data_IF_101745389448
#
_entry.id   IF_101745389448
#
_cell.length_a   1.000
_cell.length_b   1.000
_cell.length_c   1.000
_cell.angle_alpha   90.00
_cell.angle_beta   90.00
_cell.angle_gamma   90.00
#
_symmetry.space_group_name_H-M   'P 1'
#
loop_
_entity.id
_entity.type
_entity.pdbx_description
1 polymer ?
#
# COMPACT_ATOMS: atom_id res chain seq x y z
N UNK A 1 -13.40 -5.92 12.47
CA UNK A 1 -14.16 -6.70 13.18
C UNK A 1 -13.75 -6.64 14.42
N UNK A 2 -14.46 -6.71 15.75
CA UNK A 2 -14.53 -7.02 17.07
C UNK A 2 -14.25 -8.25 17.39
N UNK A 3 -12.36 -8.29 18.32
CA UNK A 3 -11.99 -9.80 19.11
C UNK A 3 -12.82 -9.95 20.33
N UNK A 4 -12.38 -10.98 20.65
CA UNK A 4 -13.05 -11.35 22.26
C UNK A 4 -12.17 -10.83 23.37
N UNK A 5 -10.98 -10.22 23.10
CA UNK A 5 -9.53 -9.88 23.59
C UNK A 5 -9.71 -8.63 24.23
N UNK A 6 -9.74 -8.45 25.32
CA UNK A 6 -9.91 -7.21 26.20
C UNK A 6 -8.95 -5.97 26.18
N UNK A 7 -7.45 -6.73 25.56
CA UNK A 7 -6.58 -5.96 25.25
C UNK A 7 -6.30 -5.57 24.01
N UNK A 8 -6.81 -5.85 23.03
CA UNK A 8 -7.02 -6.00 21.90
C UNK A 8 -8.07 -6.16 21.05
N UNK A 9 -9.46 -5.18 21.12
CA UNK A 9 -10.51 -5.36 21.07
C UNK A 9 -11.27 -5.24 19.17
N UNK A 10 -10.39 -4.57 19.02
CA UNK A 10 -10.27 -4.56 17.31
C UNK A 10 -9.50 -4.82 16.14
N UNK A 11 -9.74 -6.07 15.56
CA UNK A 11 -8.98 -6.37 14.39
C UNK A 11 -9.12 -5.45 13.08
N UNK A 12 -7.71 -4.93 12.24
CA UNK A 12 -7.74 -4.36 11.56
C UNK A 12 -6.84 -5.47 10.01
N UNK A 13 -7.37 -5.00 8.93
CA UNK A 13 -6.23 -6.01 8.26
C UNK A 13 -6.05 -4.72 6.74
N UNK A 14 -4.43 -5.06 6.66
CA UNK A 14 -4.44 -4.22 4.76
C UNK A 14 -4.27 -5.59 3.82
N UNK A 15 -5.29 -5.36 3.15
CA UNK A 15 -5.26 -6.23 2.08
C UNK A 15 -3.92 -6.53 1.21
N UNK A 16 -3.44 -7.37 0.72
CA UNK A 16 -2.49 -8.02 -0.46
C UNK A 16 -3.47 -8.31 -1.73
N UNK A 17 -4.66 -9.48 -1.19
CA UNK A 17 -5.25 -9.64 -2.18
C UNK A 17 -6.98 -9.91 -1.20
N UNK A 18 -7.83 -10.23 -1.43
CA UNK A 18 -9.12 -10.91 -0.95
C UNK A 18 -8.42 -11.87 -0.31
N UNK A 19 -7.62 -12.74 -0.18
CA UNK A 19 -6.87 -13.81 -0.01
C UNK A 19 -5.97 -13.79 0.96
N UNK A 20 -5.13 -13.02 0.91
CA UNK A 20 -3.79 -12.80 1.51
C UNK A 20 -3.67 -11.26 2.31
N UNK A 21 -3.35 -11.03 3.43
CA UNK A 21 -3.65 -9.41 3.74
C UNK A 21 -2.54 -9.72 5.09
N UNK A 22 -2.17 -8.41 5.36
CA UNK A 22 -1.41 -8.47 7.03
C UNK A 22 -2.45 -8.08 8.01
N UNK A 23 -2.61 -8.41 8.86
CA UNK A 23 -3.16 -8.36 10.13
C UNK A 23 -2.86 -7.14 11.52
N UNK A 24 -3.35 -6.77 12.08
CA UNK A 24 -3.31 -5.69 12.88
C UNK A 24 -4.18 -5.61 14.19
N UNK A 25 -3.91 -5.27 15.30
CA UNK A 25 -5.05 -5.11 16.25
C UNK A 25 -4.36 -4.30 16.52
N UNK A 26 -5.98 -2.97 17.54
CA UNK A 26 -6.04 -2.08 17.57
C UNK A 26 -7.06 -2.10 19.31
N UNK A 27 -6.48 -1.25 20.04
CA UNK A 27 -7.62 -0.94 21.22
C UNK A 27 -8.87 0.18 21.08
N UNK A 28 -8.56 0.73 19.73
CA UNK A 28 -10.00 1.92 19.74
C UNK A 28 -9.75 1.99 18.12
N UNK A 29 -10.92 2.24 17.60
CA UNK A 29 -10.96 2.47 15.87
C UNK A 29 -10.46 3.37 15.34
N UNK A 30 -9.86 4.57 16.42
CA UNK A 30 -9.21 6.06 16.38
C UNK A 30 -7.77 5.96 16.15
N UNK A 31 -7.05 5.33 16.56
CA UNK A 31 -5.40 5.05 17.00
C UNK A 31 -5.15 4.48 16.03
N UNK A 32 -3.46 4.15 15.68
CA UNK A 32 -2.60 3.23 15.02
C UNK A 32 -3.02 1.65 15.66
N UNK A 33 -3.46 1.45 14.28
CA UNK A 33 -3.42 -0.52 14.47
C UNK A 33 -1.82 -0.67 14.58
N UNK A 34 -1.65 -1.97 15.68
CA UNK A 34 -0.05 -2.55 15.68
C UNK A 34 -0.01 -3.25 15.06
N UNK A 35 1.23 -4.01 14.67
CA UNK A 35 1.65 -5.46 14.39
C UNK A 35 1.24 -6.53 15.21
N UNK A 36 1.12 -7.83 15.00
CA UNK A 36 0.95 -8.71 15.70
C UNK A 36 2.14 -9.99 15.71
N UNK A 37 2.41 -9.95 16.79
CA UNK A 37 3.82 -11.06 16.79
C UNK A 37 3.60 -12.03 17.82
N UNK A 38 4.08 -13.47 17.20
CA UNK A 38 3.64 -14.69 18.09
C UNK A 38 4.89 -14.99 18.46
N UNK A 39 4.94 -15.88 19.76
CA UNK A 39 5.90 -16.60 20.74
C UNK A 39 6.23 -17.91 20.55
N UNK A 40 5.30 -18.82 20.51
CA UNK A 40 5.66 -20.46 20.32
C UNK A 40 5.59 -20.91 18.74
N UNK A 41 4.96 -20.26 18.24
CA UNK A 41 4.30 -20.81 16.56
C UNK A 41 4.66 -19.30 15.63
N UNK A 42 3.76 -19.83 14.25
CA UNK A 42 4.69 -18.26 13.40
C UNK A 42 3.70 -17.34 13.17
N UNK A 43 2.93 -17.80 13.81
CA UNK A 43 1.41 -16.47 13.90
C UNK A 43 0.51 -17.33 13.12
N UNK A 44 0.72 -19.13 12.87
CA UNK A 44 -0.81 -19.51 12.30
C UNK A 44 -2.22 -19.18 13.27
N UNK A 45 -1.99 -19.45 14.16
CA UNK A 45 -3.02 -19.09 15.26
C UNK A 45 -3.72 -17.26 15.02
N UNK A 46 -2.79 -16.70 14.76
CA UNK A 46 -3.27 -15.65 14.42
C UNK A 46 -4.87 -15.45 12.98
N UNK A 47 -4.68 -16.57 12.29
CA UNK A 47 -5.89 -17.01 11.58
C UNK A 47 -7.40 -16.67 12.34
N UNK A 48 -7.29 -17.28 13.91
CA UNK A 48 -8.51 -17.20 14.78
C UNK A 48 -8.93 -15.60 14.85
N UNK A 49 -8.49 -14.03 14.63
CA UNK A 49 -8.47 -12.90 14.49
C UNK A 49 -9.49 -12.88 13.16
N UNK A 50 -9.94 -13.31 12.12
CA UNK A 50 -9.96 -13.20 11.15
C UNK A 50 -11.44 -14.40 10.69
N UNK A 51 -11.48 -14.83 11.67
CA UNK A 51 -12.23 -15.99 10.87
C UNK A 51 -11.96 -17.66 10.78
N UNK A 52 -10.63 -17.77 10.42
CA UNK A 52 -9.68 -18.40 9.68
C UNK A 52 -9.48 -19.36 10.84
N UNK A 53 -9.15 -20.63 9.93
CA UNK A 53 -8.30 -21.66 11.12
C UNK A 53 -7.00 -22.05 10.80
N UNK A 54 -6.48 -22.42 11.93
CA UNK A 54 -5.12 -21.94 11.60
C UNK A 54 -4.41 -23.48 10.69
N UNK A 55 -4.96 -24.54 10.81
CA UNK A 55 -4.46 -25.53 9.48
C UNK A 55 -4.86 -25.68 7.83
N UNK A 56 -5.32 -23.68 8.20
CA UNK A 56 -5.27 -23.23 6.79
C UNK A 56 -4.04 -22.37 6.42
N UNK A 57 -3.38 -21.91 7.86
CA UNK A 57 -2.81 -20.98 7.80
C UNK A 57 -1.46 -20.99 6.61
N UNK A 58 -0.99 -19.99 5.77
CA UNK A 58 0.00 -19.81 5.17
C UNK A 58 0.41 -18.27 5.07
N UNK A 59 1.60 -18.10 5.57
CA UNK A 59 2.72 -17.17 5.45
C UNK A 59 3.96 -17.43 5.13
N UNK A 60 5.02 -16.00 4.93
CA UNK A 60 6.44 -16.27 3.88
C UNK A 60 7.54 -17.22 5.18
N UNK A 61 7.32 -16.62 6.58
CA UNK A 61 8.23 -17.27 7.04
C UNK A 61 9.27 -16.24 7.14
N UNK A 62 9.34 -14.88 6.74
CA UNK A 62 9.83 -13.68 6.47
C UNK A 62 9.90 -12.78 7.87
N UNK A 63 9.85 -13.66 8.97
CA UNK A 63 10.06 -13.02 9.94
C UNK A 63 11.62 -12.60 10.89
N UNK A 64 12.28 -13.02 10.36
CA UNK A 64 13.49 -12.81 10.23
C UNK A 64 14.25 -11.18 9.68
N UNK A 65 13.84 -11.31 9.07
CA UNK A 65 13.69 -10.22 8.26
C UNK A 65 13.21 -8.83 9.02
N UNK A 66 12.06 -8.89 9.76
CA UNK A 66 11.45 -7.93 10.48
C UNK A 66 12.28 -7.29 11.42
N UNK A 67 11.97 -5.67 11.25
CA UNK A 67 12.68 -4.82 11.94
C UNK A 67 11.72 -5.20 13.49
N UNK A 68 12.66 -3.94 14.41
CA UNK A 68 11.92 -4.05 15.61
C UNK A 68 10.97 -3.30 15.72
N UNK A 69 9.37 -3.59 16.42
CA UNK A 69 8.77 -2.87 16.54
C UNK A 69 7.66 -2.95 17.89
N UNK A 70 7.00 -1.78 17.39
CA UNK A 70 6.24 -2.18 19.57
C UNK A 70 5.05 -2.90 18.15
N UNK A 71 4.29 -3.91 19.43
CA UNK A 71 3.34 -4.67 18.26
C UNK A 71 2.62 -5.20 19.60
N UNK A 72 1.55 -6.05 19.54
CA UNK A 72 0.42 -6.92 20.03
C UNK A 72 0.74 -8.17 19.80
N UNK A 73 1.39 -9.07 21.30
CA UNK A 73 1.93 -10.28 21.01
C UNK A 73 1.58 -11.07 21.97
N UNK A 74 1.43 -12.19 22.08
CA UNK A 74 0.69 -13.94 22.82
C UNK A 74 1.48 -14.87 22.51
N UNK A 75 1.49 -15.65 23.49
CA UNK A 75 2.51 -16.79 22.98
C UNK A 75 1.64 -17.94 22.45
N UNK A 76 0.49 -18.62 23.09
CA UNK A 76 -0.28 -19.28 22.54
C UNK A 76 -1.96 -19.18 21.89
N UNK A 77 -2.45 -19.85 21.21
CA UNK A 77 -3.94 -19.38 20.89
C UNK A 77 -5.01 -19.00 21.55
N UNK A 78 -5.70 -17.86 21.63
CA UNK A 78 -6.95 -17.30 22.92
C UNK A 78 -6.36 -17.15 24.13
N UNK A 79 -4.87 -16.58 24.34
CA UNK A 79 -4.45 -15.74 25.40
C UNK A 79 -4.69 -14.22 25.08
N UNK A 80 -4.98 -13.10 25.88
CA UNK A 80 -5.11 -11.91 25.72
C UNK A 80 -3.84 -11.51 25.13
N UNK A 81 -3.75 -10.30 24.63
CA UNK A 81 -2.27 -9.68 24.33
C UNK A 81 -1.80 -8.78 25.19
N UNK A 82 -0.38 -8.48 24.92
CA UNK A 82 0.28 -7.64 25.28
C UNK A 82 0.91 -6.96 24.18
N UNK A 83 1.03 -5.26 24.77
CA UNK A 83 1.74 -4.48 23.64
C UNK A 83 3.40 -4.84 24.47
N UNK A 84 4.19 -5.30 23.14
CA UNK A 84 5.62 -5.65 23.42
C UNK A 84 6.34 -5.25 22.20
N UNK A 85 7.68 -5.53 22.16
CA UNK A 85 8.61 -5.32 21.18
C UNK A 85 8.44 -6.40 20.44
N UNK A 86 8.48 -6.22 19.20
CA UNK A 86 7.99 -7.57 18.32
C UNK A 86 8.99 -7.56 16.89
N UNK A 87 9.34 -8.76 15.96
CA UNK A 87 10.49 -8.70 15.10
C UNK A 87 11.95 -8.66 15.77
N UNK A 88 12.84 -8.14 14.67
CA UNK A 88 13.71 -8.37 14.94
C UNK A 88 14.69 -9.99 16.21
N UNK A 89 15.26 -9.50 17.28
CA UNK A 89 16.10 -10.49 18.43
C UNK A 89 14.74 -10.18 19.38
N UNK A 90 13.72 -9.64 19.29
CA UNK A 90 12.77 -9.58 20.68
C UNK A 90 11.84 -11.09 21.32
N UNK A 91 12.24 -11.98 19.74
CA UNK A 91 11.58 -13.55 20.21
C UNK A 91 10.36 -13.43 19.35
N UNK A 92 9.89 -12.39 18.89
CA UNK A 92 8.23 -12.29 18.77
C UNK A 92 8.15 -12.48 17.29
N UNK A 93 7.56 -13.14 16.48
CA UNK A 93 7.96 -13.22 15.26
C UNK A 93 6.78 -12.63 14.57
N UNK A 94 7.12 -11.82 13.63
CA UNK A 94 5.90 -11.13 12.50
C UNK A 94 6.24 -11.38 11.45
N UNK A 95 5.06 -11.87 10.73
CA UNK A 95 5.25 -12.54 9.26
C UNK A 95 4.80 -11.18 8.77
N UNK A 96 5.41 -10.84 7.16
CA UNK A 96 4.46 -9.69 6.03
C UNK A 96 3.43 -9.85 5.84
N UNK A 97 2.82 -10.99 5.84
CA UNK A 97 1.39 -11.48 5.19
C UNK A 97 0.95 -13.01 6.17
N UNK A 98 -0.14 -12.84 5.87
CA UNK A 98 -0.79 -14.22 6.06
C UNK A 98 -2.17 -14.64 5.19
N UNK A 99 -2.21 -16.01 4.54
CA UNK A 99 -3.64 -16.35 4.23
C UNK A 99 -4.31 -17.42 4.76
N UNK A 100 -5.32 -17.23 5.34
CA UNK A 100 -6.40 -17.90 6.58
C UNK A 100 -7.56 -19.13 6.16
N UNK A 101 -7.40 -19.15 4.60
CA UNK A 101 -8.21 -19.91 4.08
C UNK A 101 -9.84 -18.78 4.15
N UNK A 102 -9.58 -17.59 4.62
CA UNK A 102 -10.99 -16.76 4.38
C UNK A 102 -10.90 -15.57 3.12
N UNK A 103 -12.03 -15.73 3.06
CA UNK A 103 -11.78 -13.88 1.81
C UNK A 103 -12.43 -13.28 2.91
N UNK A 104 -11.34 -11.76 2.74
CA UNK A 104 -11.79 -10.65 3.18
C UNK A 104 -11.98 -9.64 2.05
N UNK A 105 -13.35 -9.45 1.82
CA UNK A 105 -14.10 -8.54 0.99
C UNK A 105 -13.08 -7.01 1.03
N UNK A 106 -12.52 -6.45 -0.09
CA UNK A 106 -11.92 -5.48 -0.08
C UNK A 106 -13.29 -4.06 -0.30
N UNK A 107 -12.88 -2.74 -0.51
CA UNK A 107 -13.37 -1.91 -0.56
C UNK A 107 -13.93 -1.78 -2.23
N UNK A 108 -15.43 -2.35 -2.43
CA UNK A 108 -16.19 -1.57 -3.48
C UNK A 108 -16.00 -1.27 -4.36
N UNK A 109 -15.54 -1.35 -5.25
CA UNK A 109 -15.49 0.13 -6.57
C UNK A 109 -16.30 0.46 -7.10
N UNK A 110 -16.61 1.65 -6.98
CA UNK A 110 -17.25 2.71 -7.45
C UNK A 110 -17.24 2.11 -9.02
N UNK A 111 -18.99 2.08 -9.08
CA UNK A 111 -19.72 1.29 -10.58
C UNK A 111 -18.96 2.66 -11.75
N UNK A 112 -18.61 3.79 -11.25
CA UNK A 112 -18.00 4.98 -12.47
C UNK A 112 -16.61 4.46 -12.31
N UNK A 113 -15.94 3.79 -11.92
CA UNK A 113 -14.42 3.37 -12.08
C UNK A 113 -14.16 2.26 -13.21
N UNK A 114 -15.71 1.53 -13.58
CA UNK A 114 -15.25 0.97 -14.74
C UNK A 114 -16.02 1.77 -16.02
N UNK A 115 -16.54 2.71 -15.45
CA UNK A 115 -17.09 3.08 -17.14
C UNK A 115 -15.95 3.92 -18.34
N UNK A 116 -16.17 4.05 -19.40
CA UNK A 116 -15.00 4.47 -20.13
C UNK A 116 -15.52 6.31 -21.27
N UNK A 117 -14.93 7.08 -20.68
CA UNK A 117 -13.95 7.41 -19.42
C UNK A 117 -14.04 7.26 -18.21
N UNK A 118 -13.34 6.31 -17.51
CA UNK A 118 -13.09 6.32 -16.11
C UNK A 118 -13.36 7.26 -14.76
N UNK A 119 -14.16 7.72 -13.59
CA UNK A 119 -14.04 8.78 -13.10
C UNK A 119 -12.95 8.66 -12.25
N UNK A 120 -13.09 9.64 -11.46
CA UNK A 120 -11.49 10.30 -10.17
C UNK A 120 -12.90 10.26 -9.28
N UNK A 121 -12.34 9.41 -8.24
CA UNK A 121 -13.19 9.13 -6.99
C UNK A 121 -12.24 9.53 -5.42
N UNK A 122 -12.96 10.89 -4.50
CA UNK A 122 -12.10 10.83 -3.63
C UNK A 122 -12.31 10.00 -2.53
N UNK A 123 -11.24 9.16 -2.12
CA UNK A 123 -11.15 8.18 -1.79
C UNK A 123 -9.74 7.79 -0.56
N UNK A 124 -9.66 7.82 0.59
CA UNK A 124 -8.98 8.11 2.05
C UNK A 124 -8.25 6.52 1.70
N UNK A 125 -7.11 6.41 0.48
CA UNK A 125 -6.35 5.38 0.97
C UNK A 125 -5.35 5.31 1.59
N UNK A 126 -4.56 4.55 2.08
CA UNK A 126 -3.24 4.02 2.35
C UNK A 126 -2.18 4.87 1.07
N UNK A 127 -1.31 5.58 1.51
CA UNK A 127 -0.15 5.85 0.76
C UNK A 127 1.21 5.59 1.14
N UNK A 128 2.10 5.31 0.28
CA UNK A 128 3.42 5.04 0.50
C UNK A 128 4.18 5.99 0.42
N UNK A 129 4.10 6.86 2.07
CA UNK A 129 4.73 8.15 2.41
C UNK A 129 6.50 8.14 2.78
N UNK A 130 7.27 7.30 2.40
CA UNK A 130 8.55 7.30 2.37
C UNK A 130 9.45 8.46 1.35
N UNK A 131 8.56 8.59 0.30
CA UNK A 131 9.26 9.80 -0.44
C UNK A 131 8.17 10.78 -1.82
N UNK A 132 7.62 11.36 -0.73
CA UNK A 132 6.17 12.45 -1.26
C UNK A 132 6.69 14.22 -1.03
N UNK A 133 7.08 14.97 -1.85
CA UNK A 133 6.54 16.28 -1.68
C UNK A 133 5.41 16.85 -1.14
N UNK A 134 4.55 16.18 -1.38
CA UNK A 134 2.82 16.51 -0.89
C UNK A 134 2.42 16.15 0.38
N UNK A 135 2.81 17.12 1.36
CA UNK A 135 2.03 17.03 2.67
C UNK A 135 0.63 16.85 3.19
N UNK A 136 -0.07 17.51 2.48
CA UNK A 136 -1.70 17.15 2.86
C UNK A 136 -2.82 16.92 1.78
N UNK A 137 -2.52 16.80 0.93
CA UNK A 137 -3.63 16.46 -0.52
C UNK A 137 -4.78 15.87 -0.83
N UNK A 138 -5.44 16.02 -1.33
CA UNK A 138 -6.63 15.46 -1.67
C UNK A 138 -6.07 14.49 -2.74
N UNK A 139 -6.85 13.23 -1.92
CA UNK A 139 -6.27 11.91 -2.74
C UNK A 139 -7.62 11.54 -3.96
N UNK A 140 -7.04 11.20 -4.97
CA UNK A 140 -8.00 11.00 -5.81
C UNK A 140 -7.47 9.53 -6.87
N UNK A 141 -8.89 8.65 -6.85
CA UNK A 141 -8.55 7.20 -7.27
C UNK A 141 -9.23 7.29 -8.44
N UNK A 142 -8.57 6.52 -8.97
CA UNK A 142 -9.16 6.01 -10.98
C UNK A 142 -8.56 4.87 -10.97
N UNK A 143 -9.00 3.79 -12.34
CA UNK A 143 -8.57 3.01 -13.16
C UNK A 143 -7.75 2.75 -13.58
N UNK A 144 -6.88 1.99 -13.80
CA UNK A 144 -6.17 2.22 -14.81
C UNK A 144 -6.08 1.13 -16.22
N UNK A 145 -6.00 0.78 -17.02
CA UNK A 145 -5.64 -0.40 -18.21
C UNK A 145 -4.66 -1.00 -17.54
N UNK A 146 -4.01 -1.31 -17.02
CA UNK A 146 -2.73 -1.86 -16.45
C UNK A 146 -3.25 -3.56 -15.74
N UNK A 147 -3.35 -4.41 -15.69
CA UNK A 147 -3.66 -5.83 -15.45
C UNK A 147 -2.67 -6.02 -14.06
N UNK A 148 -1.70 -5.36 -13.75
CA UNK A 148 -0.76 -5.40 -12.62
C UNK A 148 -0.76 -4.24 -11.87
N UNK A 149 -1.27 -3.30 -12.20
CA UNK A 149 -1.48 -1.81 -11.45
C UNK A 149 -2.80 -1.24 -11.68
N UNK A 150 -3.94 -2.09 -11.72
CA UNK A 150 -5.26 -1.49 -11.99
C UNK A 150 -5.58 -0.57 -11.20
N UNK A 151 -5.22 -0.16 -10.23
CA UNK A 151 -5.59 1.47 -9.35
C UNK A 151 -4.33 2.26 -9.31
N UNK A 152 -4.95 3.90 -10.06
CA UNK A 152 -4.24 4.60 -10.42
C UNK A 152 -4.29 5.86 -8.92
N UNK A 153 -3.62 5.92 -7.67
CA UNK A 153 -3.81 7.20 -6.99
C UNK A 153 -3.08 8.37 -7.26
N UNK A 154 -4.00 9.66 -7.27
CA UNK A 154 -2.70 11.03 -6.66
C UNK A 154 -3.25 11.44 -6.02
N UNK A 155 -2.33 11.81 -5.70
CA UNK A 155 -1.93 13.20 -4.14
C UNK A 155 -1.70 14.24 -4.65
N UNK A 156 -2.67 15.00 -4.52
CA UNK A 156 -2.32 16.62 -4.77
C UNK A 156 -1.36 17.66 -4.29
N UNK A 157 -0.23 18.10 -4.50
CA UNK A 157 0.36 19.12 -3.92
C UNK A 157 -0.70 20.16 -4.45
N UNK A 158 -1.38 20.57 -5.21
CA UNK A 158 -1.74 21.28 -6.14
C UNK A 158 -2.93 20.76 -7.43
N UNK A 159 -3.50 21.71 -7.90
CA UNK A 159 -4.27 21.18 -9.32
C UNK A 159 -3.59 20.60 -10.44
N UNK A 160 -2.23 21.05 -10.47
CA UNK A 160 -0.89 21.04 -11.31
C UNK A 160 -0.19 20.10 -11.06
N UNK A 161 0.36 19.85 -10.36
CA UNK A 161 1.72 19.60 -8.96
C UNK A 161 0.67 18.57 -8.17
N UNK A 162 1.30 16.98 -8.41
CA UNK A 162 1.27 15.73 -7.68
C UNK A 162 1.99 15.01 -7.82
N UNK A 163 1.48 13.72 -6.71
CA UNK A 163 2.31 12.84 -6.47
C UNK A 163 1.43 11.23 -7.34
N UNK A 164 1.84 10.49 -8.18
CA UNK A 164 0.79 9.19 -8.48
C UNK A 164 1.41 8.02 -7.57
N UNK A 165 0.76 7.24 -7.30
CA UNK A 165 1.15 5.46 -6.96
C UNK A 165 0.09 4.99 -7.52
N UNK A 166 1.25 3.78 -7.86
CA UNK A 166 -0.23 2.43 -7.87
C UNK A 166 -0.20 1.10 -6.96
N UNK A 167 -1.67 0.39 -7.25
CA UNK A 167 -1.86 -0.57 -6.22
C UNK A 167 -2.37 -1.79 -6.86
N UNK A 168 -2.81 -3.09 -6.74
CA UNK A 168 -2.92 -4.33 -6.86
C UNK A 168 -4.61 -3.77 -6.29
N UNK A 169 -4.84 -3.11 -5.37
CA UNK A 169 -6.73 -3.00 -5.39
C UNK A 169 -6.20 -1.59 -4.33
N UNK A 170 -7.66 -1.33 -4.22
CA UNK A 170 -8.38 -0.50 -3.62
C UNK A 170 -7.70 -0.40 -2.15
N UNK A 171 -8.13 -1.79 -1.40
CA UNK A 171 -7.57 -1.62 0.16
C UNK A 171 -6.26 -2.20 0.35
N UNK A 172 -5.14 -2.27 -0.35
CA UNK A 172 -4.26 -1.77 -0.30
C UNK A 172 -3.14 -0.88 -0.54
N UNK A 173 -1.90 -0.65 0.32
CA UNK A 173 -0.94 0.46 0.19
C UNK A 173 -1.14 0.64 -1.28
N UNK A 174 -0.86 2.12 -1.18
CA UNK A 174 -0.62 2.67 -2.61
C UNK A 174 1.14 2.81 -2.59
N UNK A 175 1.79 1.93 -3.63
CA UNK A 175 3.08 2.33 -3.97
C UNK A 175 3.73 3.63 -4.55
N UNK A 176 4.77 3.56 -4.46
CA UNK A 176 5.75 4.43 -5.09
C UNK A 176 5.98 3.68 -6.87
N UNK A 177 6.17 5.04 -7.48
CA UNK A 177 6.30 4.07 -9.33
C UNK A 177 8.10 4.39 -9.29
N UNK A 178 8.84 3.44 -9.99
CA UNK A 178 9.94 3.96 -10.65
C UNK A 178 10.13 3.92 -11.84
N UNK A 179 10.80 5.06 -12.06
CA UNK A 179 11.16 5.22 -14.14
C UNK A 179 12.37 4.57 -14.03
N UNK A 180 12.78 3.78 -15.07
CA UNK A 180 14.09 3.04 -15.84
C UNK A 180 14.50 3.75 -16.54
N UNK A 181 13.71 4.48 -17.59
CA UNK A 181 14.05 5.12 -18.79
C UNK A 181 13.37 6.47 -18.73
N UNK A 182 14.40 7.78 -18.06
CA UNK A 182 14.54 8.93 -17.99
C UNK A 182 14.90 9.36 -16.66
N UNK A 183 14.49 8.46 -15.52
CA UNK A 183 14.99 8.33 -14.11
C UNK A 183 13.78 9.13 -13.59
N UNK A 184 13.25 10.23 -13.79
CA UNK A 184 12.26 10.76 -13.05
C UNK A 184 10.83 10.54 -13.39
N UNK A 185 10.01 10.03 -13.98
CA UNK A 185 9.33 9.45 -13.97
C UNK A 185 7.74 10.28 -15.41
N UNK A 186 8.66 10.95 -15.96
CA UNK A 186 7.84 11.77 -17.27
C UNK A 186 7.20 10.99 -18.06
N UNK A 187 7.43 10.14 -18.27
CA UNK A 187 6.44 8.88 -19.41
C UNK A 187 5.37 8.78 -18.23
N UNK A 188 5.62 8.52 -16.78
CA UNK A 188 4.05 7.98 -15.74
C UNK A 188 3.33 9.20 -15.93
N UNK A 189 3.28 10.30 -16.89
CA UNK A 189 2.45 11.26 -16.89
C UNK A 189 1.36 10.98 -18.16
N UNK A 190 1.38 9.71 -19.00
CA UNK A 190 0.32 8.99 -19.74
C UNK A 190 -0.71 8.71 -18.25
N UNK A 191 -0.62 8.25 -17.14
CA UNK A 191 -1.29 7.65 -16.30
C UNK A 191 -2.69 8.42 -16.27
N UNK A 192 -2.34 9.77 -16.22
CA UNK A 192 -3.34 11.18 -16.37
C UNK A 192 -3.74 11.77 -16.99
N UNK A 193 -3.32 10.75 -18.53
CA UNK A 193 -3.29 12.06 -19.84
C UNK A 193 -2.35 13.15 -20.12
N UNK A 194 -1.68 13.23 -19.60
CA UNK A 194 -0.41 13.87 -20.03
C UNK A 194 0.60 13.24 -21.47
N UNK A 195 1.39 14.05 -21.39
CA UNK A 195 2.82 13.70 -22.03
C UNK A 195 4.08 14.44 -21.55
N UNK A 196 5.20 13.26 -22.07
CA UNK A 196 6.22 13.12 -21.65
C UNK A 196 6.80 14.94 -22.11
N UNK A 197 6.26 15.62 -22.61
CA UNK A 197 6.84 17.08 -23.34
C UNK A 197 6.65 18.22 -22.84
N UNK A 198 5.30 17.99 -21.87
CA UNK A 198 5.15 18.43 -20.67
C UNK A 198 5.29 18.18 -19.44
N UNK A 199 5.91 17.36 -18.94
CA UNK A 199 6.56 16.76 -17.68
C UNK A 199 7.58 17.78 -17.18
N UNK A 200 7.12 18.39 -16.18
CA UNK A 200 8.27 18.58 -15.37
C UNK A 200 8.34 18.45 -13.90
N UNK A 201 9.32 17.57 -13.68
CA UNK A 201 9.27 16.69 -12.03
C UNK A 201 10.17 17.38 -11.78
N UNK A 202 9.78 17.99 -10.34
CA UNK A 202 10.52 18.54 -9.39
C UNK A 202 10.94 17.21 -8.04
N UNK A 203 12.31 17.40 -7.54
CA UNK A 203 12.37 16.53 -6.38
C UNK A 203 13.62 16.10 -7.55
N UNK A 204 14.91 15.47 -6.88
CA UNK A 204 16.12 14.83 -7.21
C UNK A 204 16.20 13.77 -6.84
N UNK A 205 15.40 12.82 -8.05
CA UNK A 205 15.45 11.48 -8.01
C UNK A 205 16.87 10.45 -7.17
N UNK A 206 17.91 11.08 -7.03
CA UNK A 206 19.15 10.83 -6.15
C UNK A 206 19.21 10.46 -4.98
N UNK A 207 17.57 11.09 -4.33
CA UNK A 207 17.50 11.14 -2.72
C UNK A 207 16.33 10.27 -2.44
N UNK A 208 15.76 9.60 -3.79
CA UNK A 208 14.56 8.73 -3.38
C UNK A 208 15.01 7.49 -2.79
N UNK A 209 14.45 7.18 -1.63
CA UNK A 209 15.04 6.22 -0.57
C UNK A 209 14.50 4.97 -1.61
N UNK A 210 15.18 3.44 -0.94
CA UNK A 210 15.00 2.23 -1.10
C UNK A 210 13.87 1.84 -0.79
N UNK A 211 12.90 1.00 -1.42
CA UNK A 211 11.69 1.16 -1.04
C UNK A 211 11.43 -0.41 -2.49
N UNK A 212 10.13 -1.07 -1.65
CA UNK A 212 9.01 -1.71 -2.68
C UNK A 212 8.41 -0.81 -3.59
N UNK A 213 7.91 -0.87 -4.87
CA UNK A 213 7.25 -0.33 -5.55
C UNK A 213 6.98 -0.65 -6.88
N UNK A 214 5.84 -0.04 -7.35
CA UNK A 214 5.79 -0.66 -9.08
C UNK A 214 6.89 -0.14 -10.07
N UNK A 215 7.63 -0.23 -11.21
CA UNK A 215 8.48 0.01 -11.86
C UNK A 215 8.05 -0.52 -13.26
N UNK A 216 8.47 0.36 -14.47
CA UNK A 216 8.71 0.07 -15.70
C UNK A 216 9.81 0.90 -16.09
N UNK A 217 10.43 0.41 -17.72
CA UNK A 217 11.56 1.23 -17.96
C UNK A 217 10.50 2.21 -19.40
N UNK A 218 9.66 1.99 -20.26
CA UNK A 218 8.90 2.95 -20.86
C UNK A 218 7.27 3.11 -20.93
N UNK A 219 7.22 4.36 -21.17
CA UNK A 219 5.72 4.54 -21.53
C UNK A 219 4.78 3.52 -22.27
N UNK A 220 3.77 2.89 -22.05
CA UNK A 220 2.88 2.05 -22.25
C UNK A 220 2.98 0.57 -21.77
N UNK A 221 4.40 0.32 -21.44
CA UNK A 221 4.64 -0.94 -20.94
C UNK A 221 4.13 -0.86 -19.43
N UNK A 222 3.46 -2.70 -19.14
CA UNK A 222 3.12 -3.12 -18.25
C UNK A 222 4.22 -2.83 -17.24
N UNK A 223 3.44 -2.60 -15.77
CA UNK A 223 4.21 -2.73 -14.17
C UNK A 223 4.65 -3.74 -14.07
N UNK A 224 5.77 -3.53 -13.30
CA UNK A 224 6.25 -4.77 -12.29
C UNK A 224 6.79 -4.28 -10.65
N UNK A 225 6.51 -5.11 -10.27
CA UNK A 225 6.49 -5.33 -8.86
C UNK A 225 8.00 -5.64 -8.00
N UNK A 226 8.42 -4.17 -7.42
CA UNK A 226 9.96 -5.18 -7.08
C UNK A 226 10.62 -3.62 -6.16
N UNK A 227 12.31 -3.56 -6.02
CA UNK A 227 13.16 -2.92 -5.36
C UNK A 227 13.14 -1.67 -6.12
N UNK A 228 12.74 -0.54 -6.09
CA UNK A 228 12.90 1.27 -6.22
C UNK A 228 13.76 1.54 -5.55
N UNK A 229 14.48 2.89 -6.26
CA UNK A 229 15.08 4.07 -5.62
C UNK A 229 17.01 4.13 -6.21
N UNK A 230 17.30 5.01 -5.82
CA UNK A 230 18.51 5.28 -6.60
C UNK A 230 19.50 4.74 -6.47
N UNK A 231 19.65 4.51 -4.80
CA UNK A 231 20.70 3.66 -4.45
C UNK A 231 21.04 2.27 -4.95
N UNK A 232 19.73 1.40 -5.06
CA UNK A 232 19.59 -0.12 -4.68
C UNK A 232 18.96 -0.48 -6.08
N UNK A 233 18.44 0.55 -7.13
CA UNK A 233 17.82 -0.09 -8.30
C UNK A 233 18.19 0.70 -9.24
N UNK A 234 18.00 1.12 -11.00
CA UNK A 234 17.76 1.14 -11.70
C UNK A 234 16.70 1.91 -12.13
N UNK A 235 15.27 1.86 -11.14
CA UNK A 235 14.32 2.36 -11.36
C UNK A 235 13.89 3.77 -10.03
N UNK A 236 14.44 4.60 -11.01
CA UNK A 236 14.13 5.89 -10.28
C UNK A 236 12.89 6.79 -9.38
N UNK A 237 12.40 7.47 -8.73
CA UNK A 237 11.61 8.08 -8.95
C UNK A 237 11.01 9.80 -8.03
N UNK A 238 10.79 10.34 -7.94
CA UNK A 238 10.60 11.80 -8.05
C UNK A 238 9.52 12.40 -6.70
N UNK A 239 10.06 13.33 -5.87
CA UNK A 239 8.83 13.63 -4.99
C UNK A 239 7.52 14.10 -5.39
N UNK A 240 7.38 15.03 -6.70
CA UNK A 240 6.21 15.26 -7.24
C UNK A 240 6.35 15.07 -8.94
N UNK A 241 5.50 15.33 -9.85
CA UNK A 241 5.17 15.29 -11.22
C UNK A 241 4.69 16.36 -11.24
N UNK A 242 4.61 17.60 -12.70
CA UNK A 242 3.37 18.03 -13.07
C UNK A 242 3.97 17.72 -14.05
N UNK A 243 2.46 17.55 -14.72
CA UNK A 243 2.35 17.14 -16.17
C UNK A 243 1.92 17.84 -17.57
N UNK A 244 1.74 19.28 -17.20
CA UNK A 244 0.82 19.92 -17.67
C UNK A 244 -0.71 19.93 -17.53
N UNK A 245 -1.08 18.91 -17.00
CA UNK A 245 -2.44 19.11 -16.97
C UNK A 245 -3.01 19.03 -15.25
N UNK A 246 -4.27 19.28 -15.07
CA UNK A 246 -4.92 19.32 -13.63
C UNK A 246 -5.57 18.52 -13.41
N UNK A 247 -5.98 18.41 -12.74
CA UNK A 247 -6.52 17.12 -12.02
C UNK A 247 -7.54 17.58 -10.69
N UNK A 248 -8.81 17.07 -11.07
CA UNK A 248 -9.31 16.57 -12.01
C UNK A 248 -10.04 16.95 -13.23
N UNK A 249 -9.45 17.96 -13.73
CA UNK A 249 -10.03 18.93 -14.70
C UNK A 249 -10.95 18.70 -15.27
N UNK A 250 -11.98 18.50 -16.48
CA UNK A 250 -13.11 18.60 -16.59
C UNK A 250 -13.87 17.08 -16.08
N UNK A 251 -13.27 16.41 -15.79
CA UNK A 251 -13.57 15.30 -15.12
C UNK A 251 -14.55 15.63 -13.54
N UNK A 252 -15.30 14.21 -13.90
CA UNK A 252 -16.81 14.62 -12.18
C UNK A 252 -15.85 13.81 -11.33
N UNK A 253 -15.48 14.42 -10.57
CA UNK A 253 -15.19 13.91 -9.09
C UNK A 253 -15.91 12.94 -8.02
N UNK A 254 -16.38 11.67 -7.69
CA UNK A 254 -17.21 11.09 -7.55
C UNK A 254 -16.92 11.11 -5.97
N UNK A 255 -17.48 10.99 -4.99
CA UNK A 255 -17.38 11.18 -3.36
C UNK A 255 -18.30 10.14 -2.95
#
# INVERSE_FOLDING_TARGET
>A
MRTRFTSAPFVGVVLCSPTRYKIFLGANLTNTFLNVGDGDSQGDDFCELVGGLEMNAKFPGDYTNASEMTGYARNTQGEEFSILSIGGFSGWRCNSWYECGVQIPGPTEPVCMSATPSCWYAYNVSLDSSFSGCNSGQILVRKTNYTFAPFLAVQLCNSTRYKLFLSSSLGSQFMNIGDGSGFKGEDHCELVGGSVLNANTAGDSTLSPAVSGFYRNSEGQQFSYGTIGYKQSTYHFTSFLECGISIPGDNNVVY
#
